data_IF_529212113470
#
_entry.id   IF_529212113470
#
_cell.length_a   1.000
_cell.length_b   1.000
_cell.length_c   1.000
_cell.angle_alpha   90.00
_cell.angle_beta   90.00
_cell.angle_gamma   90.00
#
_symmetry.space_group_name_H-M   'P 1'
#
loop_
_entity.id
_entity.type
_entity.pdbx_description
1 polymer ?
#
# COMPACT_ATOMS: atom_id res chain seq x y z
N UNK A 1 6.14 -0.10 -18.93
CA UNK A 1 6.32 -0.08 -17.87
C UNK A 1 5.98 -1.66 -17.00
N UNK A 2 6.56 -1.96 -16.05
CA UNK A 2 6.10 -3.17 -15.77
C UNK A 2 5.07 -2.88 -15.06
N UNK A 3 3.63 -3.29 -14.92
CA UNK A 3 2.57 -3.14 -13.46
C UNK A 3 3.31 -2.90 -12.42
N UNK A 4 2.80 -2.19 -11.75
CA UNK A 4 2.84 -2.27 -10.26
C UNK A 4 2.82 -3.46 -9.12
N UNK A 5 1.79 -4.96 -9.85
CA UNK A 5 1.89 -5.92 -9.36
C UNK A 5 3.09 -6.98 -10.29
N UNK A 6 3.96 -6.78 -11.77
CA UNK A 6 4.71 -7.53 -11.55
C UNK A 6 6.24 -6.98 -10.96
N UNK A 7 6.28 -5.61 -10.37
CA UNK A 7 7.66 -5.36 -9.58
C UNK A 7 7.09 -6.17 -8.04
N UNK A 8 5.88 -5.43 -7.78
CA UNK A 8 5.54 -6.62 -5.88
C UNK A 8 6.01 -7.84 -5.97
N UNK A 9 5.70 -8.75 -7.45
CA UNK A 9 5.86 -10.09 -7.80
C UNK A 9 7.23 -10.17 -6.92
N UNK A 10 8.45 -9.62 -7.45
CA UNK A 10 10.04 -9.93 -7.64
C UNK A 10 10.50 -9.56 -5.71
N UNK A 11 9.86 -8.79 -4.96
CA UNK A 11 9.85 -8.92 -3.49
C UNK A 11 10.18 -9.99 -3.15
N UNK A 12 9.75 -11.35 -3.75
CA UNK A 12 9.62 -12.80 -2.81
C UNK A 12 11.11 -13.28 -3.81
N UNK A 13 11.92 -13.01 -4.06
CA UNK A 13 13.07 -13.81 -4.51
C UNK A 13 14.26 -13.67 -3.98
N UNK A 14 14.77 -12.10 -3.30
CA UNK A 14 16.03 -12.31 -2.79
C UNK A 14 16.29 -11.68 -1.61
N UNK A 15 16.56 -12.54 -1.37
CA UNK A 15 16.69 -12.11 0.50
C UNK A 15 18.13 -12.08 1.01
N UNK A 16 18.34 -11.01 0.97
CA UNK A 16 19.97 -10.14 0.96
C UNK A 16 20.11 -8.86 1.23
N UNK A 17 19.56 -8.10 2.46
CA UNK A 17 20.30 -7.01 3.34
C UNK A 17 18.72 -6.87 4.24
N UNK A 18 19.69 -6.80 5.55
CA UNK A 18 18.62 -6.14 7.04
C UNK A 18 16.91 -6.01 6.42
N UNK A 19 16.50 -6.61 6.45
CA UNK A 19 14.60 -6.37 6.25
C UNK A 19 14.83 -6.38 7.90
N UNK A 20 14.24 -5.31 8.47
CA UNK A 20 13.67 -5.46 9.42
C UNK A 20 12.46 -5.88 10.41
N UNK A 21 12.29 -7.83 8.96
CA UNK A 21 11.61 -8.38 9.96
C UNK A 21 10.34 -8.23 9.93
N UNK A 22 10.05 -7.76 8.72
CA UNK A 22 8.76 -7.70 8.13
C UNK A 22 7.63 -9.10 8.08
N UNK A 23 7.25 -10.29 9.01
CA UNK A 23 6.79 -11.05 9.33
C UNK A 23 5.17 -10.96 8.17
N UNK A 24 5.12 -10.05 7.55
CA UNK A 24 3.49 -10.05 6.92
C UNK A 24 3.33 -10.10 5.41
N UNK A 25 4.48 -10.28 4.81
CA UNK A 25 4.93 -10.26 3.57
C UNK A 25 3.63 -10.96 2.61
N UNK A 26 3.47 -12.42 3.55
CA UNK A 26 2.88 -13.65 3.09
C UNK A 26 1.46 -13.02 2.79
N UNK A 27 1.00 -11.96 3.52
CA UNK A 27 -0.56 -11.72 2.71
C UNK A 27 -0.45 -10.73 1.72
N UNK A 28 0.74 -10.75 0.89
CA UNK A 28 0.63 -9.73 -0.48
C UNK A 28 -0.22 -10.98 -1.38
N UNK A 29 -1.39 -9.89 -1.85
CA UNK A 29 -2.35 -10.73 -2.73
C UNK A 29 -2.56 -10.22 -4.49
N UNK A 30 -2.45 -10.82 -5.17
CA UNK A 30 -2.06 -10.40 -6.77
C UNK A 30 -4.27 -9.54 -6.83
N UNK A 31 -3.77 -8.40 -6.57
CA UNK A 31 -5.06 -7.41 -6.44
C UNK A 31 -5.05 -6.20 -7.29
N UNK A 32 -6.00 -5.56 -7.98
CA UNK A 32 -6.02 -4.57 -8.65
C UNK A 32 -6.93 -3.22 -7.42
N UNK A 33 -6.13 -2.19 -8.22
CA UNK A 33 -6.55 -1.17 -7.46
C UNK A 33 -8.08 -0.97 -7.54
N UNK A 34 -8.97 -0.21 -6.53
CA UNK A 34 -10.13 -0.57 -6.11
C UNK A 34 -10.94 1.07 -6.80
N UNK A 35 -10.10 2.08 -7.02
CA UNK A 35 -10.48 2.93 -7.77
C UNK A 35 -8.78 3.50 -8.35
N UNK A 36 -9.39 4.70 -8.95
CA UNK A 36 -8.09 5.51 -9.96
C UNK A 36 -8.30 6.52 -8.91
N UNK A 37 -8.48 6.93 -7.20
CA UNK A 37 -8.32 7.67 -6.55
C UNK A 37 -9.06 7.09 -4.69
N UNK A 38 -8.87 7.94 -4.48
CA UNK A 38 -9.10 7.67 -2.74
C UNK A 38 -10.56 7.47 -3.03
N UNK A 39 -10.93 5.78 -2.87
CA UNK A 39 -12.15 5.64 -2.98
C UNK A 39 -13.48 5.90 -1.72
N UNK A 40 -13.00 6.86 -0.96
CA UNK A 40 -14.14 7.18 -0.22
C UNK A 40 -14.05 8.72 -0.07
N UNK A 41 -12.69 9.46 -0.49
CA UNK A 41 -13.04 10.88 -0.93
C UNK A 41 -13.95 11.28 -2.37
N UNK A 42 -13.55 10.31 -3.01
CA UNK A 42 -14.43 10.44 -4.43
C UNK A 42 -15.46 10.21 -4.30
N UNK A 43 -16.48 9.37 -2.82
CA UNK A 43 -17.73 9.83 -2.87
C UNK A 43 -18.18 11.06 -2.18
N UNK A 44 -17.50 11.73 -1.57
CA UNK A 44 -17.63 12.66 -1.05
C UNK A 44 -17.29 14.21 -1.87
N UNK A 45 -16.20 13.87 -2.71
CA UNK A 45 -15.72 15.31 -3.13
C UNK A 45 -14.84 15.63 -2.63
N UNK A 46 -14.10 14.89 -1.84
CA UNK A 46 -12.97 16.13 -0.72
C UNK A 46 -11.65 15.49 -1.52
N UNK A 47 -11.07 16.89 -1.00
CA UNK A 47 -9.62 16.17 -1.53
C UNK A 47 -8.77 15.33 -0.90
N UNK A 48 -7.46 15.23 -1.16
CA UNK A 48 -6.31 14.37 -1.05
C UNK A 48 -4.70 15.05 -1.12
N UNK A 49 -4.13 14.56 -0.29
CA UNK A 49 -2.80 14.69 -0.92
C UNK A 49 -2.01 13.42 -1.89
N UNK A 50 -1.82 12.17 -1.16
CA UNK A 50 -1.35 11.11 -1.40
C UNK A 50 -2.42 10.58 -1.78
N UNK A 51 -1.99 9.10 -2.40
CA UNK A 51 -3.29 7.63 -2.46
C UNK A 51 -1.93 6.53 -2.12
N UNK A 52 -2.71 5.40 -1.35
CA UNK A 52 -1.60 4.68 -0.88
C UNK A 52 -2.86 2.98 -1.52
N UNK A 53 -2.39 2.28 -1.84
CA UNK A 53 -2.96 0.69 -2.27
C UNK A 53 -2.59 -0.26 -0.93
N UNK A 54 -3.33 -0.83 -0.31
CA UNK A 54 -3.77 -2.07 0.00
C UNK A 54 -3.32 -3.20 -0.82
N UNK A 55 -2.33 -3.65 0.20
CA UNK A 55 -1.79 -5.11 -1.16
C UNK A 55 -2.47 -6.18 -0.68
N UNK A 56 -3.29 -6.25 0.45
CA UNK A 56 -4.38 -7.75 0.54
C UNK A 56 -5.54 -7.88 -0.34
N UNK A 57 -6.20 -6.52 -0.68
CA UNK A 57 -7.33 -6.43 -1.16
C UNK A 57 -7.56 -5.38 -2.13
N UNK A 58 -6.33 -4.85 -2.47
CA UNK A 58 -6.33 -3.46 -3.31
C UNK A 58 -7.00 -2.57 -3.40
N UNK A 59 -7.98 -1.76 -2.05
CA UNK A 59 -8.23 -0.82 -1.63
C UNK A 59 -7.11 0.35 -2.17
N UNK A 60 -7.92 1.58 -2.23
CA UNK A 60 -6.95 3.10 -3.19
C UNK A 60 -7.54 4.19 -1.71
N UNK A 61 -6.98 4.43 -0.48
CA UNK A 61 -6.98 5.16 0.30
C UNK A 61 -5.92 6.23 0.02
N UNK A 62 -6.45 7.54 0.65
CA UNK A 62 -5.78 8.64 0.98
C UNK A 62 -4.75 8.34 1.76
N UNK A 63 -3.01 9.21 1.93
CA UNK A 63 -2.16 9.20 3.01
C UNK A 63 -2.41 9.68 4.48
N UNK A 64 -1.99 9.64 5.57
CA UNK A 64 -2.17 10.42 6.51
C UNK A 64 -1.53 11.95 6.26
N UNK A 65 -1.55 12.30 5.59
CA UNK A 65 -1.10 14.03 5.29
C UNK A 65 -2.24 14.33 4.75
N UNK A 66 -3.32 13.45 3.92
CA UNK A 66 -4.59 14.04 3.55
C UNK A 66 -5.67 14.24 4.74
N UNK A 67 -6.77 14.60 5.01
CA UNK A 67 -7.65 15.46 6.09
C UNK A 67 -8.41 14.04 6.70
N UNK A 68 -8.27 13.03 5.22
CA UNK A 68 -9.13 11.98 5.59
C UNK A 68 -8.66 10.79 6.46
N UNK A 69 -7.53 10.79 5.97
CA UNK A 69 -6.23 9.45 6.06
C UNK A 69 -7.15 7.77 6.30
N UNK A 70 -7.64 7.81 5.01
CA UNK A 70 -8.42 6.51 4.59
C UNK A 70 -7.08 5.84 4.58
N UNK A 71 -6.09 5.39 4.18
CA UNK A 71 -5.26 4.09 4.00
C UNK A 71 -5.34 3.66 5.47
N UNK A 72 -5.07 4.68 6.48
CA UNK A 72 -5.04 3.99 8.21
C UNK A 72 -6.46 3.55 8.29
N UNK A 73 -7.38 4.39 8.61
CA UNK A 73 -8.46 4.13 8.62
C UNK A 73 -8.95 2.67 8.28
N UNK A 74 -8.75 2.10 6.96
CA UNK A 74 -8.52 1.07 6.08
C UNK A 74 -8.60 0.46 6.60
N UNK A 75 -6.97 0.08 7.59
CA UNK A 75 -5.79 -0.60 8.09
C UNK A 75 -6.69 -1.13 9.48
N UNK A 76 -7.17 -0.15 10.47
CA UNK A 76 -7.54 -0.07 11.80
C UNK A 76 -8.96 -0.92 11.55
N UNK A 77 -9.60 -1.05 10.79
CA UNK A 77 -11.01 -1.47 10.35
C UNK A 77 -10.89 -2.97 9.27
N UNK A 78 -9.65 -3.09 8.88
CA UNK A 78 -9.62 -4.60 8.19
C UNK A 78 -8.34 -5.71 8.55
N UNK A 79 -7.90 -4.71 9.35
CA UNK A 79 -6.20 -5.51 9.89
C UNK A 79 -5.16 -5.57 8.68
N UNK A 80 -5.54 -5.12 7.47
CA UNK A 80 -4.63 -5.89 6.45
C UNK A 80 -3.45 -4.42 6.63
N UNK A 81 -2.24 -4.90 6.64
CA UNK A 81 -1.22 -4.40 7.27
C UNK A 81 -0.46 -3.76 6.25
N UNK A 82 -0.14 -4.36 5.22
CA UNK A 82 0.65 -3.80 4.32
C UNK A 82 -0.14 -3.08 2.99
N UNK A 83 0.53 -1.52 3.04
CA UNK A 83 0.39 -0.90 1.54
C UNK A 83 1.67 -0.43 0.70
N UNK A 84 1.48 0.00 -0.41
CA UNK A 84 2.33 0.49 -1.13
C UNK A 84 1.62 1.46 -1.60
N UNK A 85 2.68 2.71 -2.18
CA UNK A 85 2.17 3.94 -2.76
C UNK A 85 1.47 3.26 -4.36
N UNK A 86 0.70 4.43 -4.42
CA UNK A 86 0.15 4.50 -5.31
C UNK A 86 0.04 5.88 -6.46
N UNK A 87 1.05 5.90 -5.94
CA UNK A 87 1.96 7.64 -7.11
C UNK A 87 2.98 7.28 -8.00
N UNK A 88 2.57 7.61 -9.19
CA UNK A 88 3.67 7.46 -10.42
C UNK A 88 5.22 7.26 -10.03
N UNK A 89 6.12 6.61 -9.76
CA UNK A 89 7.45 6.25 -9.53
C UNK A 89 7.93 6.01 -8.43
N UNK A 90 6.56 6.06 -7.47
CA UNK A 90 7.45 5.25 -6.25
C UNK A 90 7.25 3.69 -6.06
N UNK A 91 8.32 3.31 -5.46
CA UNK A 91 8.31 2.06 -5.10
C UNK A 91 8.41 1.30 -3.97
N UNK A 92 7.89 1.22 -2.77
CA UNK A 92 7.76 1.11 -1.53
C UNK A 92 7.00 0.39 -0.82
N UNK A 93 6.92 -0.40 0.09
CA UNK A 93 5.95 -1.25 0.71
C UNK A 93 5.94 -0.50 2.59
N UNK A 94 5.06 -0.15 2.90
CA UNK A 94 4.67 0.13 4.46
C UNK A 94 4.44 -0.53 4.98
N UNK A 95 4.63 -1.22 5.84
CA UNK A 95 3.75 -2.09 7.20
C UNK A 95 3.52 -1.48 8.58
N UNK A 96 2.24 -1.19 8.42
CA UNK A 96 1.71 -0.75 9.78
C UNK A 96 1.94 -1.59 10.94
N UNK A 97 2.06 -2.54 11.37
CA UNK A 97 1.91 -3.56 12.16
C UNK A 97 3.70 -3.26 12.54
N UNK A 98 4.72 -3.29 11.86
CA UNK A 98 6.01 -3.45 12.07
C UNK A 98 6.76 -1.89 12.17
N UNK A 99 5.76 -1.05 11.65
CA UNK A 99 6.05 0.28 11.40
C UNK A 99 7.25 0.65 10.46
N UNK A 100 7.31 -0.23 9.43
CA UNK A 100 8.90 -0.80 8.29
C UNK A 100 8.63 -0.25 7.12
N UNK A 101 9.10 0.45 6.31
CA UNK A 101 9.80 0.62 5.09
C UNK A 101 10.23 -0.57 4.71
N UNK A 102 9.61 -1.08 3.44
CA UNK A 102 10.25 -2.36 2.73
C UNK A 102 10.19 -1.54 1.15
N UNK A 103 11.90 -1.78 0.50
CA UNK A 103 12.17 -1.82 -1.00
C UNK A 103 11.73 -3.28 -1.74
N UNK A 104 11.47 -3.28 -2.80
CA UNK A 104 11.25 -4.05 -3.76
C UNK A 104 12.38 -4.06 -4.38
N UNK A 105 13.43 -5.38 -4.21
CA UNK A 105 14.56 -5.52 -5.11
C UNK A 105 14.45 -5.55 -6.62
#
# INVERSE_FOLDING_TARGET
MPSLLDRIRNVRVNNTLPDQGCRHKDQIQDVSPSADGCEDCLKTGDPWVHLRMCLTCGYVGCCDNSPNRHATKHFQGTEHPLITSFEPGEDWIWCYVDNALIFPE
#
